data_IF_368904422255
#
_entry.id   IF_368904422255
#
_cell.length_a   1.000
_cell.length_b   1.000
_cell.length_c   1.000
_cell.angle_alpha   90.00
_cell.angle_beta   90.00
_cell.angle_gamma   90.00
#
_symmetry.space_group_name_H-M   'P 1'
#
loop_
_entity.id
_entity.type
_entity.pdbx_description
1 polymer ?
#
# COMPACT_ATOMS: atom_id res chain seq x y z
N UNK A 1 -6.36 4.01 -9.33
CA UNK A 1 -4.93 3.90 -9.21
C UNK A 1 -3.93 5.10 -10.53
N UNK A 2 -5.05 5.12 -11.83
CA UNK A 2 -3.96 5.75 -12.94
C UNK A 2 -3.61 6.96 -12.86
N UNK A 3 -4.22 7.90 -11.83
CA UNK A 3 -3.52 9.64 -11.67
C UNK A 3 -1.91 9.28 -11.38
N UNK A 4 -1.75 8.49 -10.20
CA UNK A 4 -0.33 8.52 -9.86
C UNK A 4 0.24 8.19 -9.78
N UNK A 5 0.49 6.90 -10.90
CA UNK A 5 1.26 6.52 -11.94
C UNK A 5 1.48 7.44 -12.96
N UNK A 6 0.64 8.10 -13.23
CA UNK A 6 0.59 9.02 -14.74
C UNK A 6 1.63 10.48 -14.13
N UNK A 7 1.55 10.53 -12.96
CA UNK A 7 2.23 11.64 -12.18
C UNK A 7 3.59 11.32 -12.24
N UNK A 8 3.86 10.00 -12.05
CA UNK A 8 5.17 9.43 -11.44
C UNK A 8 5.80 9.10 -13.14
N UNK A 9 5.19 9.04 -13.89
CA UNK A 9 5.65 8.82 -15.26
C UNK A 9 5.93 10.20 -15.95
N UNK A 10 5.38 10.92 -15.75
CA UNK A 10 5.10 12.30 -16.39
C UNK A 10 6.47 13.09 -15.76
N UNK A 11 6.90 12.38 -14.66
CA UNK A 11 8.06 13.42 -14.00
C UNK A 11 9.10 11.94 -13.97
N UNK A 12 9.42 10.68 -15.06
CA UNK A 12 9.89 9.92 -15.35
C UNK A 12 10.55 9.19 -14.04
N UNK A 13 9.56 9.48 -13.39
CA UNK A 13 10.02 7.90 -12.52
C UNK A 13 9.65 6.51 -12.85
N UNK A 14 10.06 5.66 -12.44
CA UNK A 14 10.01 4.20 -12.64
C UNK A 14 8.34 3.52 -11.90
N UNK A 15 7.75 2.80 -12.72
CA UNK A 15 6.46 2.63 -12.44
C UNK A 15 6.62 1.11 -12.76
N UNK A 16 6.08 -0.16 -11.66
CA UNK A 16 5.95 -1.53 -11.87
C UNK A 16 4.79 -1.64 -11.61
N UNK A 17 4.28 -1.98 -12.32
CA UNK A 17 2.52 -2.56 -12.93
C UNK A 17 2.49 -4.22 -12.31
N UNK A 18 1.59 -4.80 -11.26
CA UNK A 18 1.00 -6.10 -11.07
C UNK A 18 -0.15 -6.25 -11.28
N UNK A 19 -0.60 -6.92 -12.37
CA UNK A 19 -1.40 -7.22 -12.83
C UNK A 19 -2.36 -9.02 -12.73
N UNK A 20 -3.34 -9.83 -12.38
CA UNK A 20 -4.05 -10.95 -12.21
C UNK A 20 -4.23 -11.24 -13.75
N UNK A 21 -3.65 -12.12 -14.34
CA UNK A 21 -4.42 -12.53 -15.84
C UNK A 21 -5.54 -12.35 -16.03
N UNK A 22 -6.35 -13.12 -14.78
CA UNK A 22 -7.96 -12.97 -15.18
C UNK A 22 -8.61 -12.10 -15.12
N UNK A 23 -8.18 -10.89 -14.97
CA UNK A 23 -8.68 -9.45 -14.83
C UNK A 23 -8.68 -8.52 -16.42
N UNK A 24 -7.47 -9.15 -16.80
CA UNK A 24 -7.06 -8.18 -18.67
C UNK A 24 -8.05 -7.78 -19.43
N UNK A 25 -9.33 -8.38 -19.48
CA UNK A 25 -10.08 -7.67 -20.19
C UNK A 25 -11.03 -6.21 -19.27
N UNK A 26 -10.98 -6.56 -18.43
CA UNK A 26 -11.82 -5.18 -17.45
C UNK A 26 -10.96 -4.40 -17.09
N UNK A 27 -10.33 -4.76 -16.51
CA UNK A 27 -8.63 -3.91 -16.65
C UNK A 27 -7.50 -4.26 -17.09
N UNK A 28 -6.95 -3.16 -17.91
CA UNK A 28 -5.96 -3.43 -18.99
C UNK A 28 -4.82 -3.40 -18.54
N UNK A 29 -3.76 -4.18 -18.79
CA UNK A 29 -2.58 -3.67 -18.03
C UNK A 29 -2.27 -2.27 -18.55
N UNK A 30 -1.20 -1.19 -17.84
CA UNK A 30 -0.89 -0.38 -18.33
C UNK A 30 0.52 -0.55 -19.37
N UNK A 31 0.27 0.02 -20.63
CA UNK A 31 1.36 0.02 -21.75
C UNK A 31 2.98 0.50 -21.30
N UNK A 32 2.81 1.75 -20.80
CA UNK A 32 3.96 2.31 -20.37
C UNK A 32 4.79 2.64 -19.23
N UNK A 33 4.28 1.09 -18.06
CA UNK A 33 5.04 0.64 -16.84
C UNK A 33 6.22 0.59 -17.40
N UNK A 34 7.52 0.66 -16.12
CA UNK A 34 8.91 0.60 -16.31
C UNK A 34 8.82 -1.16 -16.29
N UNK A 35 8.12 -1.87 -15.61
CA UNK A 35 8.24 -3.33 -15.58
C UNK A 35 6.77 -3.83 -15.55
N UNK A 36 5.79 -4.72 -15.59
CA UNK A 36 4.88 -5.72 -16.09
C UNK A 36 5.22 -7.01 -15.24
N UNK A 37 4.52 -7.35 -14.69
CA UNK A 37 4.25 -8.38 -13.50
C UNK A 37 3.05 -9.41 -13.83
N UNK A 38 2.63 -10.37 -14.46
CA UNK A 38 1.48 -10.77 -14.32
C UNK A 38 1.82 -12.33 -13.43
N UNK A 39 0.19 -12.28 -12.69
CA UNK A 39 0.45 -12.93 -11.86
C UNK A 39 -1.22 -14.26 -12.22
N UNK A 40 -1.09 -15.45 -11.85
CA UNK A 40 -2.39 -16.43 -11.70
C UNK A 40 -3.63 -15.52 -10.71
N UNK A 41 -3.33 -14.81 -10.52
CA UNK A 41 -4.70 -14.29 -9.64
C UNK A 41 -4.36 -12.98 -8.82
N UNK A 42 -5.56 -12.97 -7.81
CA UNK A 42 -5.22 -11.83 -6.73
C UNK A 42 -4.67 -12.07 -6.00
N UNK A 43 -4.13 -13.23 -4.95
CA UNK A 43 -3.43 -13.42 -3.83
C UNK A 43 -2.17 -13.31 -4.49
N UNK A 44 -1.77 -13.85 -5.87
CA UNK A 44 -0.30 -13.68 -6.24
C UNK A 44 -0.22 -12.37 -6.76
N UNK A 45 -0.82 -11.67 -6.34
CA UNK A 45 -0.90 -10.20 -7.28
C UNK A 45 -0.77 -9.44 -5.81
N UNK A 46 -1.54 -9.67 -4.57
CA UNK A 46 -1.45 -9.16 -3.71
C UNK A 46 0.28 -9.39 -2.89
N UNK A 47 0.44 -10.38 -2.70
CA UNK A 47 1.87 -11.17 -2.29
C UNK A 47 2.91 -10.34 -3.08
N UNK A 48 2.66 -10.14 -4.33
CA UNK A 48 3.84 -9.66 -5.20
C UNK A 48 4.32 -7.84 -4.70
N UNK A 49 2.74 -7.01 -4.56
CA UNK A 49 3.03 -5.68 -3.95
C UNK A 49 3.97 -5.79 -3.05
N UNK A 50 3.12 -6.83 -2.06
CA UNK A 50 3.58 -6.63 -0.53
C UNK A 50 5.06 -6.74 -0.56
N UNK A 51 5.64 -7.88 -1.65
CA UNK A 51 7.42 -8.22 -1.95
C UNK A 51 8.04 -6.85 -2.41
N UNK A 52 7.90 -6.62 -3.14
CA UNK A 52 8.01 -5.41 -3.63
C UNK A 52 8.09 -4.23 -3.21
N UNK A 53 6.96 -3.88 -2.26
CA UNK A 53 6.89 -2.96 -1.07
C UNK A 53 7.73 -2.42 0.08
N UNK A 54 8.84 -1.34 0.13
CA UNK A 54 9.38 -0.88 1.63
C UNK A 54 8.54 -0.21 2.34
N UNK A 55 7.40 0.76 1.45
CA UNK A 55 6.35 1.44 2.51
C UNK A 55 5.27 1.41 1.64
N UNK A 56 4.24 2.08 2.35
CA UNK A 56 2.79 1.29 1.31
C UNK A 56 2.14 2.91 1.78
N UNK A 57 1.50 3.08 0.89
CA UNK A 57 1.10 4.58 0.54
C UNK A 57 -0.50 4.09 0.63
N UNK A 58 -1.42 4.56 1.35
CA UNK A 58 -3.08 4.00 1.29
C UNK A 58 -3.75 5.14 0.95
N UNK A 59 -4.42 5.45 -0.54
CA UNK A 59 -4.88 6.97 -0.80
C UNK A 59 -6.44 6.26 -0.41
N UNK A 60 -7.37 6.95 -0.71
CA UNK A 60 -8.74 7.22 -0.31
C UNK A 60 -9.54 5.75 -1.39
N UNK A 61 -10.25 4.71 -1.02
CA UNK A 61 -10.60 3.70 -1.95
C UNK A 61 -11.16 3.16 -1.15
N UNK A 62 -12.45 1.86 -1.76
CA UNK A 62 -13.09 1.34 -1.46
C UNK A 62 -12.89 -0.05 -1.17
N UNK A 63 -13.41 -0.74 -1.26
CA UNK A 63 -13.61 -2.17 -0.69
C UNK A 63 -12.14 -3.07 -0.78
N UNK A 64 -11.53 -2.93 -2.53
CA UNK A 64 -10.20 -3.38 -2.59
C UNK A 64 -9.14 -2.67 -1.83
N UNK A 65 -8.93 -1.50 -1.89
CA UNK A 65 -8.41 -0.56 -1.23
C UNK A 65 -8.21 -0.88 0.30
N UNK A 66 -9.58 -1.18 0.96
CA UNK A 66 -9.44 -2.02 2.22
C UNK A 66 -9.03 -3.50 2.68
N UNK A 67 -9.13 -3.85 1.83
CA UNK A 67 -8.93 -5.51 1.34
C UNK A 67 -7.39 -5.95 1.47
N UNK A 68 -6.36 -4.89 0.47
CA UNK A 68 -5.37 -4.70 0.41
C UNK A 68 -4.69 -4.25 1.72
N UNK A 69 -5.11 -3.59 2.07
CA UNK A 69 -4.35 -2.89 3.55
C UNK A 69 -4.56 -3.72 4.84
N UNK A 70 -5.69 -4.08 4.55
CA UNK A 70 -5.93 -5.28 5.66
C UNK A 70 -5.16 -6.33 5.88
N UNK A 71 -5.25 -7.02 4.74
CA UNK A 71 -3.66 -7.82 4.20
C UNK A 71 -2.94 -7.45 4.64
N UNK A 72 -2.42 -6.69 4.18
CA UNK A 72 -0.64 -5.76 4.63
C UNK A 72 -0.47 -6.30 6.27
N UNK A 73 -1.96 -5.73 6.91
CA UNK A 73 -1.47 -5.30 8.53
C UNK A 73 -1.63 -6.63 9.12
N UNK A 74 -2.45 -7.58 8.19
CA UNK A 74 -2.52 -8.82 9.12
C UNK A 74 -1.67 -9.68 9.03
N UNK A 75 -1.17 -9.56 7.96
CA UNK A 75 0.37 -10.70 7.48
C UNK A 75 1.78 -9.33 8.43
N UNK A 76 1.72 -8.84 9.45
CA UNK A 76 2.73 -7.71 9.96
C UNK A 76 2.40 -8.21 11.47
N UNK A 77 0.92 -8.70 11.25
CA UNK A 77 0.83 -8.82 13.00
C UNK A 77 0.79 -9.82 13.39
N UNK A 78 0.99 -11.38 12.48
CA UNK A 78 1.42 -12.33 12.48
C UNK A 78 3.22 -12.38 11.87
N UNK A 79 3.82 -11.63 11.99
CA UNK A 79 5.35 -12.02 11.57
C UNK A 79 5.33 -12.36 10.35
N UNK A 80 4.60 -12.66 9.51
CA UNK A 80 4.41 -13.33 7.85
C UNK A 80 5.32 -12.51 6.85
N UNK A 81 5.08 -11.17 7.27
CA UNK A 81 6.01 -10.06 6.50
C UNK A 81 6.45 -8.70 7.62
N UNK A 82 7.88 -8.56 7.09
CA UNK A 82 8.29 -7.29 7.73
C UNK A 82 7.34 -5.87 7.96
N UNK A 83 7.21 -5.64 9.40
CA UNK A 83 6.94 -4.19 9.58
C UNK A 83 7.62 -3.38 8.68
N UNK A 84 6.62 -2.62 7.85
CA UNK A 84 6.88 -1.43 7.37
C UNK A 84 6.21 0.02 7.56
N UNK A 85 6.54 0.99 6.68
CA UNK A 85 5.90 2.11 7.10
C UNK A 85 4.77 1.87 6.37
N UNK A 86 3.27 2.29 6.78
CA UNK A 86 2.25 2.41 6.29
C UNK A 86 1.62 3.73 6.26
N UNK A 87 1.40 4.79 5.18
CA UNK A 87 0.71 6.05 5.74
C UNK A 87 -0.39 5.76 4.93
N UNK A 88 -1.60 6.39 5.62
CA UNK A 88 -2.86 6.60 5.24
C UNK A 88 -2.87 7.72 4.83
N UNK A 89 -3.50 8.49 3.40
CA UNK A 89 -4.15 10.08 3.35
C UNK A 89 -4.62 10.18 2.92
N UNK A 90 -5.61 11.24 3.79
CA UNK A 90 -6.37 11.83 3.80
C UNK A 90 -7.45 11.65 5.12
N UNK A 91 -6.69 12.44 5.93
CA UNK A 91 -7.29 12.41 8.20
C UNK A 91 -9.03 12.26 7.51
N UNK A 92 -9.98 13.20 6.94
CA UNK A 92 -11.63 12.76 6.86
C UNK A 92 -11.66 11.43 6.45
N UNK A 93 -11.01 10.90 5.89
CA UNK A 93 -11.74 9.81 5.30
C UNK A 93 -11.53 8.80 6.12
N UNK A 94 -10.13 8.71 6.83
CA UNK A 94 -9.98 6.98 7.21
C UNK A 94 -9.68 7.51 9.14
N UNK A 95 -10.30 9.36 9.08
CA UNK A 95 -10.26 9.02 10.85
C UNK A 95 -11.57 7.67 11.52
N UNK A 96 -12.83 7.52 11.00
CA UNK A 96 -13.29 6.90 11.31
C UNK A 96 -13.06 5.04 11.78
N UNK A 97 -11.92 4.58 10.76
CA UNK A 97 -11.04 3.76 11.07
C UNK A 97 -10.30 3.96 11.64
N UNK A 98 -9.18 4.43 12.04
CA UNK A 98 -8.56 5.13 12.96
C UNK A 98 -8.54 5.03 14.21
N UNK A 99 -10.02 5.71 14.47
CA UNK A 99 -11.30 5.50 15.45
C UNK A 99 -11.31 3.85 16.34
N UNK A 100 -11.63 3.23 15.16
CA UNK A 100 -11.83 1.69 15.34
C UNK A 100 -10.38 1.17 15.67
N UNK A 101 -9.23 1.38 15.15
CA UNK A 101 -8.22 0.66 15.61
C UNK A 101 -7.75 1.29 16.47
N UNK A 102 -7.77 2.63 17.40
CA UNK A 102 -7.52 2.45 18.99
C UNK A 102 -8.38 2.22 19.63
N UNK A 103 -9.34 1.62 19.44
CA UNK A 103 -10.66 0.85 20.12
C UNK A 103 -9.59 -0.44 20.05
N UNK A 104 -9.76 -1.22 19.07
CA UNK A 104 -9.20 -2.96 18.79
C UNK A 104 -7.86 -2.67 19.94
N UNK A 105 -7.23 -1.22 19.62
CA UNK A 105 -5.75 -1.58 20.36
C UNK A 105 -5.94 -1.32 21.95
N UNK A 106 -7.02 -0.74 22.41
CA UNK A 106 -7.61 -0.47 23.70
C UNK A 106 -8.36 -2.30 24.29
N UNK A 107 -9.04 -2.75 23.54
CA UNK A 107 -9.19 -3.52 24.27
C UNK A 107 -8.35 -5.18 23.61
N UNK A 108 -7.16 -4.65 23.37
CA UNK A 108 -6.03 -5.90 23.25
C UNK A 108 -6.00 -7.01 21.88
N UNK A 109 -6.71 -6.37 21.22
CA UNK A 109 -7.05 -7.04 19.92
C UNK A 109 -6.02 -6.79 18.60
N UNK A 110 -5.35 -6.02 18.73
CA UNK A 110 -4.08 -5.75 17.53
C UNK A 110 -2.78 -5.27 18.84
N UNK A 111 -1.43 -5.61 18.27
CA UNK A 111 -0.17 -5.54 19.17
C UNK A 111 -0.20 -3.96 18.56
N UNK A 112 0.41 -3.06 19.53
CA UNK A 112 1.02 -1.79 19.65
C UNK A 112 2.42 -2.05 18.46
N UNK A 113 3.03 -2.45 18.05
CA UNK A 113 3.92 -2.71 16.93
C UNK A 113 3.56 -2.33 15.93
N UNK A 114 2.40 -3.06 15.25
CA UNK A 114 2.02 -2.20 13.74
C UNK A 114 0.76 -0.88 13.97
N UNK A 115 0.53 -0.87 14.82
CA UNK A 115 -0.11 0.27 15.18
C UNK A 115 0.67 1.55 14.79
N UNK A 116 2.17 1.01 15.76
CA UNK A 116 3.32 2.15 15.66
C UNK A 116 3.72 2.64 14.28
N UNK A 117 3.32 1.03 13.83
CA UNK A 117 3.99 1.77 11.80
C UNK A 117 2.71 2.48 10.79
N UNK A 118 1.70 2.42 11.69
CA UNK A 118 0.79 3.15 10.66
C UNK A 118 0.65 4.35 11.18
N UNK A 119 0.54 5.59 10.19
CA UNK A 119 0.41 6.69 9.66
C UNK A 119 -0.84 7.42 9.39
N UNK A 120 -1.24 8.58 9.75
CA UNK A 120 -2.46 9.44 8.89
C UNK A 120 -2.22 10.77 8.87
N UNK A 121 -1.89 11.20 7.32
CA UNK A 121 -1.52 12.48 6.89
C UNK A 121 -2.43 13.21 6.37
N UNK A 122 -2.22 14.45 5.89
CA UNK A 122 -3.49 14.97 4.47
C UNK A 122 -2.41 15.33 3.45
N UNK A 123 -0.90 15.24 3.09
CA UNK A 123 -0.13 16.07 2.67
C UNK A 123 1.03 14.92 2.05
N UNK A 124 1.35 15.12 0.38
CA UNK A 124 2.30 14.44 0.22
C UNK A 124 4.02 14.77 0.89
N UNK A 125 3.94 15.80 1.44
CA UNK A 125 4.78 16.35 2.00
C UNK A 125 5.32 15.34 3.17
N UNK A 126 4.03 15.72 4.10
CA UNK A 126 3.91 15.04 5.41
C UNK A 126 4.46 13.38 5.01
N UNK A 127 3.68 12.75 3.88
CA UNK A 127 4.05 11.20 3.86
C UNK A 127 5.52 11.33 3.21
N UNK A 128 6.41 12.42 2.75
CA UNK A 128 7.61 12.08 2.32
C UNK A 128 8.42 12.19 3.71
N UNK A 129 7.95 12.92 4.32
CA UNK A 129 8.84 13.23 5.83
C UNK A 129 8.74 11.69 6.64
N UNK A 130 7.53 11.06 6.52
CA UNK A 130 7.68 9.53 7.28
C UNK A 130 8.27 8.80 6.37
N UNK A 131 8.42 9.12 5.12
CA UNK A 131 9.27 7.74 4.47
C UNK A 131 10.81 7.83 4.82
N UNK A 132 11.10 9.19 4.99
CA UNK A 132 12.55 9.29 5.34
C UNK A 132 13.78 9.11 4.48
N UNK A 133 14.93 8.81 4.73
CA UNK A 133 15.91 7.96 3.95
C UNK A 133 15.55 6.49 3.46
N UNK A 134 14.23 6.27 3.60
CA UNK A 134 14.26 4.26 3.31
C UNK A 134 14.91 3.99 1.95
N UNK A 135 15.87 3.33 2.25
CA UNK A 135 17.01 2.78 1.21
C UNK A 135 16.35 1.96 0.81
N UNK A 136 15.46 2.24 -0.29
CA UNK A 136 15.05 0.95 -2.16
C UNK A 136 16.15 0.84 -2.42
N UNK A 137 15.99 -0.80 -1.91
CA UNK A 137 16.91 -1.88 -2.17
C UNK A 137 17.00 -2.50 -3.52
N UNK A 138 17.64 -1.86 -4.57
CA UNK A 138 16.90 -2.32 -5.90
C UNK A 138 15.90 -1.78 -6.57
N UNK A 139 15.32 -1.36 -6.99
CA UNK A 139 14.90 -0.78 -8.46
C UNK A 139 15.84 -0.67 -9.52
N UNK A 140 16.13 -2.56 -9.76
CA UNK A 140 17.20 -2.45 -10.94
C UNK A 140 15.84 -2.12 -12.22
#
# INVERSE_FOLDING_TARGET
MGMVSDAVIRHQGKVIAVYPDGILPLEPPRQNASQLYLTSGMDERKRKLIDLGEAFVILAGGFGTMEESFQLLTEMSINQTAVRPVIFVGRKFYQPLFDLLRLQLKEGMISKEVIDAISLVDTAEETIELLGDLKLEQVV
#
